data_IF_207682445382
#
_entry.id   IF_207682445382
#
_cell.length_a   1.000
_cell.length_b   1.000
_cell.length_c   1.000
_cell.angle_alpha   90.00
_cell.angle_beta   90.00
_cell.angle_gamma   90.00
#
_symmetry.space_group_name_H-M   'P 1'
#
loop_
_entity.id
_entity.type
_entity.pdbx_description
1 polymer ?
#
# COMPACT_ATOMS: atom_id res chain seq x y z
N UNK A 1 7.29 4.68 -2.40
CA UNK A 1 6.88 5.90 -3.32
C UNK A 1 5.67 6.65 -2.54
N UNK A 2 5.94 7.56 -2.66
CA UNK A 2 4.28 8.70 -2.36
C UNK A 2 4.26 9.23 -2.86
N UNK A 3 2.44 9.35 -3.19
CA UNK A 3 1.60 9.73 -4.01
C UNK A 3 0.29 10.25 -4.08
N UNK A 4 0.48 11.83 -4.00
CA UNK A 4 -0.86 12.91 -3.95
C UNK A 4 -2.14 12.22 -4.74
N UNK A 5 -2.97 11.86 -3.73
CA UNK A 5 -4.28 11.22 -4.63
C UNK A 5 -4.96 12.48 -5.09
N UNK A 6 -4.58 13.96 -4.71
CA UNK A 6 -5.98 14.88 -5.24
C UNK A 6 -5.35 15.02 -6.53
N UNK A 7 -4.03 15.46 -6.88
CA UNK A 7 -3.06 15.17 -8.17
C UNK A 7 -3.32 14.20 -8.88
N UNK A 8 -3.43 12.64 -8.34
CA UNK A 8 -3.52 11.84 -9.13
C UNK A 8 -5.12 10.94 -8.81
N UNK A 9 -5.88 11.64 -9.27
CA UNK A 9 -7.52 10.96 -9.25
C UNK A 9 -7.78 10.12 -9.58
N UNK A 10 -6.99 9.44 -10.84
CA UNK A 10 -7.69 8.43 -11.89
C UNK A 10 -6.43 7.23 -10.97
N UNK A 11 -5.29 7.44 -10.60
CA UNK A 11 -4.96 6.11 -10.11
C UNK A 11 -5.27 6.35 -8.29
N UNK A 12 -6.27 6.91 -8.14
CA UNK A 12 -6.59 6.83 -6.75
C UNK A 12 -7.57 6.01 -6.91
N UNK A 13 -8.86 5.83 -8.09
CA UNK A 13 -9.78 5.53 -8.60
C UNK A 13 -9.40 4.09 -9.16
N UNK A 14 -8.50 3.48 -9.90
CA UNK A 14 -8.20 2.65 -10.27
C UNK A 14 -7.70 1.29 -9.14
N UNK A 15 -7.39 1.96 -7.85
CA UNK A 15 -7.32 1.24 -6.95
C UNK A 15 -7.72 1.19 -5.86
N UNK A 16 -9.08 1.60 -6.26
CA UNK A 16 -10.08 2.21 -5.18
C UNK A 16 -9.93 2.72 -3.68
N UNK A 17 -8.60 3.56 -3.53
CA UNK A 17 -8.49 4.52 -2.50
C UNK A 17 -9.31 5.33 -2.40
N UNK A 18 -10.21 4.89 -1.42
CA UNK A 18 -11.53 5.90 -0.53
C UNK A 18 -10.89 6.28 0.78
N UNK A 19 -9.87 5.74 1.51
CA UNK A 19 -9.57 6.00 2.71
C UNK A 19 -8.00 6.61 3.31
N UNK A 20 -7.76 7.71 3.39
CA UNK A 20 -6.48 8.03 3.72
C UNK A 20 -5.74 7.84 5.19
N UNK A 21 -4.48 7.49 5.45
CA UNK A 21 -3.56 7.07 4.30
C UNK A 21 -3.59 5.50 3.92
N UNK A 22 -3.54 5.35 2.96
CA UNK A 22 -3.38 3.78 2.34
C UNK A 22 -1.71 3.70 1.58
N UNK A 23 -1.02 2.35 1.99
CA UNK A 23 -0.29 1.67 1.32
C UNK A 23 -0.60 0.88 0.40
N UNK A 24 0.22 0.40 -0.46
CA UNK A 24 -0.39 -0.37 -1.35
C UNK A 24 1.09 -0.95 -1.71
N UNK A 25 1.36 -2.88 -1.35
CA UNK A 25 2.41 -3.09 -1.40
C UNK A 25 2.14 -4.34 -2.85
N UNK A 26 3.32 -4.02 -3.36
CA UNK A 26 3.94 -4.45 -4.87
C UNK A 26 4.93 -5.09 -4.98
N UNK A 27 5.07 -6.83 -5.64
CA UNK A 27 5.76 -7.54 -5.48
C UNK A 27 6.22 -8.00 -7.22
N UNK A 28 7.42 -7.68 -7.76
CA UNK A 28 7.35 -7.72 -9.73
C UNK A 28 5.77 -7.74 -10.33
N UNK A 29 5.87 -6.24 -9.88
CA UNK A 29 4.55 -5.67 -10.23
C UNK A 29 2.98 -6.10 -10.33
N UNK A 30 3.08 -6.96 -9.07
CA UNK A 30 1.68 -7.32 -8.64
C UNK A 30 1.43 -6.68 -7.92
N UNK A 31 0.37 -6.54 -7.44
CA UNK A 31 -0.30 -5.91 -5.85
C UNK A 31 -1.09 -7.26 -5.30
N UNK A 32 0.18 -6.95 -4.49
CA UNK A 32 0.36 -8.37 -3.17
C UNK A 32 -0.04 -7.90 -2.10
N UNK A 33 -0.51 -6.68 -1.36
CA UNK A 33 -1.24 -5.93 0.19
C UNK A 33 -1.67 -4.61 0.10
N UNK A 34 -2.67 -4.68 0.99
CA UNK A 34 -3.06 -3.34 0.95
C UNK A 34 -3.59 -3.04 2.64
N UNK A 35 -3.00 -2.01 2.90
CA UNK A 35 -2.61 -1.76 3.81
C UNK A 35 -3.66 -0.46 4.31
N UNK A 36 -4.81 -0.30 4.88
CA UNK A 36 -5.44 1.05 5.51
C UNK A 36 -5.39 2.02 6.63
N UNK A 37 -5.38 3.09 6.52
CA UNK A 37 -5.13 3.67 8.22
C UNK A 37 -3.56 3.95 8.48
N UNK A 38 -3.59 4.68 9.41
CA UNK A 38 -2.33 4.58 10.39
C UNK A 38 -2.01 3.57 10.51
N UNK A 39 -0.53 3.09 10.40
CA UNK A 39 0.06 1.87 11.02
C UNK A 39 1.48 2.32 11.97
N UNK A 40 1.70 1.98 13.04
CA UNK A 40 3.16 2.29 13.88
C UNK A 40 3.83 1.31 12.81
N UNK A 41 5.16 1.69 12.76
CA UNK A 41 6.64 1.70 11.91
C UNK A 41 6.64 -0.52 12.41
N UNK A 42 6.78 -0.77 13.52
CA UNK A 42 6.56 -2.24 13.56
C UNK A 42 5.61 -2.96 13.25
N UNK A 43 4.59 -2.59 12.60
CA UNK A 43 3.29 -2.91 12.04
C UNK A 43 3.56 -3.12 10.46
N UNK A 44 3.83 -2.12 9.65
CA UNK A 44 4.52 -2.28 8.51
C UNK A 44 5.49 -2.90 8.39
N UNK A 45 6.41 -3.08 9.25
CA UNK A 45 7.52 -4.13 9.15
C UNK A 45 6.88 -5.51 8.88
N UNK A 46 6.69 -5.82 10.04
CA UNK A 46 5.58 -7.42 9.79
C UNK A 46 5.42 -7.83 8.53
N UNK A 47 4.44 -6.55 7.93
CA UNK A 47 4.16 -6.76 6.84
C UNK A 47 4.94 -7.34 5.37
N UNK A 48 5.70 -6.69 5.61
CA UNK A 48 6.68 -6.51 4.44
C UNK A 48 7.81 -7.38 4.63
N UNK A 49 8.00 -7.98 6.26
CA UNK A 49 8.96 -9.71 6.27
C UNK A 49 7.71 -10.69 5.86
N UNK A 50 6.42 -10.50 6.16
CA UNK A 50 5.62 -12.05 5.74
C UNK A 50 5.89 -11.90 4.21
N UNK A 51 5.86 -10.52 3.28
CA UNK A 51 5.46 -10.60 1.83
C UNK A 51 7.18 -11.19 1.13
N UNK A 52 8.53 -11.39 2.06
CA UNK A 52 9.56 -11.34 1.24
C UNK A 52 10.12 -12.77 2.13
N UNK A 53 9.40 -13.29 3.19
CA UNK A 53 9.98 -14.87 3.58
C UNK A 53 8.75 -15.68 3.21
N UNK A 54 7.82 -15.37 2.37
CA UNK A 54 6.97 -16.40 1.18
C UNK A 54 7.24 -16.61 -0.40
N UNK A 55 8.98 -16.77 -0.14
CA UNK A 55 9.31 -17.39 -1.14
C UNK A 55 9.86 -18.56 -1.13
#
# INVERSE_FOLDING_TARGET
VKLNIDENPLTASKYDIRNIPTILLFKDGNLVNRLVGVLREEEIEQHLLFIVKSN
#
